data_IF_505886198893
#
_entry.id   IF_505886198893
#
_cell.length_a   1.000
_cell.length_b   1.000
_cell.length_c   1.000
_cell.angle_alpha   90.00
_cell.angle_beta   90.00
_cell.angle_gamma   90.00
#
_symmetry.space_group_name_H-M   'P 1'
#
loop_
_entity.id
_entity.type
_entity.pdbx_description
1 polymer ?
#
# COMPACT_ATOMS: atom_id res chain seq x y z
N UNK A 1 -9.54 4.57 7.98
CA UNK A 1 -10.72 4.48 7.04
C UNK A 1 -10.29 3.04 6.63
N UNK A 2 -9.56 2.63 6.07
CA UNK A 2 -9.35 1.68 5.71
C UNK A 2 -8.89 0.09 6.80
N UNK A 3 -8.40 0.50 8.04
CA UNK A 3 -7.92 0.01 8.88
C UNK A 3 -9.15 -0.52 10.10
N UNK A 4 -10.47 -0.06 9.71
CA UNK A 4 -11.70 0.34 10.55
C UNK A 4 -13.07 -0.36 9.55
N UNK A 5 -12.51 -0.44 8.01
CA UNK A 5 -13.86 -0.63 7.35
C UNK A 5 -14.26 -1.97 7.44
N UNK A 6 -13.45 -3.46 8.03
CA UNK A 6 -13.78 -4.25 7.96
C UNK A 6 -14.65 -4.57 9.69
N UNK A 7 -14.56 -3.50 10.61
CA UNK A 7 -14.82 -3.50 12.01
C UNK A 7 -16.66 -3.07 12.01
N UNK A 8 -16.38 -2.05 10.92
CA UNK A 8 -17.33 -0.55 11.17
C UNK A 8 -18.61 -0.88 9.55
N UNK A 9 -18.19 -1.63 8.69
CA UNK A 9 -18.74 -1.61 7.18
C UNK A 9 -18.86 -3.27 6.81
N UNK A 10 -19.25 -3.41 7.17
CA UNK A 10 -19.11 -5.45 7.17
C UNK A 10 -19.74 -5.47 5.37
N UNK A 11 -20.84 -4.49 4.79
CA UNK A 11 -21.24 -4.41 3.68
C UNK A 11 -20.70 -4.16 2.85
N UNK A 12 -19.36 -3.18 2.73
CA UNK A 12 -19.03 -2.42 2.44
C UNK A 12 -17.19 -3.32 1.61
N UNK A 13 -17.40 -3.69 3.05
CA UNK A 13 -15.80 -4.87 3.19
C UNK A 13 -15.81 -5.88 3.03
N UNK A 14 -17.19 -6.74 2.64
CA UNK A 14 -17.16 -7.80 1.67
C UNK A 14 -18.68 -7.55 0.71
N UNK A 15 -18.42 -6.14 -0.13
CA UNK A 15 -18.85 -6.38 -1.08
C UNK A 15 -18.21 -6.72 -2.72
N UNK A 16 -17.15 -6.44 -2.76
CA UNK A 16 -16.29 -7.15 -3.58
C UNK A 16 -16.35 -8.57 -3.40
N UNK A 17 -16.17 -9.36 -4.45
CA UNK A 17 -16.03 -10.92 -5.02
C UNK A 17 -15.01 -11.18 -5.27
N UNK A 18 -14.69 -12.56 -5.34
CA UNK A 18 -13.32 -13.33 -6.36
C UNK A 18 -13.82 -13.35 -7.74
N UNK A 19 -15.20 -13.39 -7.65
CA UNK A 19 -15.47 -13.55 -9.34
C UNK A 19 -16.37 -12.83 -10.05
N UNK A 20 -16.26 -11.31 -9.36
CA UNK A 20 -16.46 -10.05 -10.59
C UNK A 20 -15.64 -9.82 -11.14
N UNK A 21 -15.91 -9.52 -12.60
CA UNK A 21 -15.03 -9.66 -13.95
C UNK A 21 -14.36 -8.04 -12.95
N UNK A 22 -15.20 -7.07 -12.97
CA UNK A 22 -14.48 -5.85 -12.47
C UNK A 22 -14.97 -5.75 -10.74
N UNK A 23 -14.23 -5.99 -9.61
CA UNK A 23 -14.44 -5.54 -8.40
C UNK A 23 -14.91 -4.15 -7.96
N UNK A 24 -14.74 -3.18 -8.95
CA UNK A 24 -14.99 -2.12 -8.72
C UNK A 24 -16.57 -1.83 -8.79
N UNK A 25 -17.03 -1.93 -10.15
CA UNK A 25 -18.41 -2.03 -11.13
C UNK A 25 -18.95 -2.64 -10.35
N UNK A 26 -19.01 -4.27 -10.48
CA UNK A 26 -19.63 -5.44 -10.46
C UNK A 26 -19.21 -6.01 -9.00
N UNK A 27 -18.56 -5.26 -8.04
CA UNK A 27 -18.76 -5.48 -6.69
C UNK A 27 -18.52 -4.44 -5.78
N UNK A 28 -17.87 -3.40 -5.46
CA UNK A 28 -18.34 -2.58 -4.37
C UNK A 28 -19.35 -1.42 -5.19
N UNK A 29 -19.84 -0.73 -6.66
CA UNK A 29 -20.79 -0.25 -6.55
C UNK A 29 -21.74 -0.84 -7.02
N UNK A 30 -22.18 -2.33 -7.43
CA UNK A 30 -23.34 -3.20 -7.53
C UNK A 30 -23.89 -3.15 -6.39
N UNK A 31 -23.24 -3.25 -4.76
CA UNK A 31 -23.47 -3.97 -4.08
C UNK A 31 -23.71 -3.04 -2.54
N UNK A 32 -22.50 -2.03 -2.20
CA UNK A 32 -22.48 -0.84 -1.66
C UNK A 32 -22.20 0.44 -2.17
N UNK A 33 -22.72 0.70 -2.74
CA UNK A 33 -22.63 1.78 -3.89
C UNK A 33 -22.68 3.39 -2.90
N UNK A 34 -24.09 3.30 -2.23
CA UNK A 34 -24.20 4.28 -1.18
C UNK A 34 -23.49 4.44 0.09
N UNK A 35 -22.60 3.20 0.73
CA UNK A 35 -21.63 3.67 1.63
C UNK A 35 -20.84 3.86 1.31
N UNK A 36 -20.49 3.54 -0.11
CA UNK A 36 -19.07 3.65 -0.56
C UNK A 36 -18.51 5.20 -0.95
N UNK A 37 -20.22 5.83 -1.53
CA UNK A 37 -20.41 7.38 -2.02
C UNK A 37 -19.76 8.31 -0.51
N UNK A 38 -20.52 7.39 0.75
CA UNK A 38 -20.58 7.75 1.77
C UNK A 38 -19.56 7.94 2.76
N UNK A 39 -18.69 6.72 2.44
CA UNK A 39 -17.18 6.46 3.13
C UNK A 39 -16.15 7.63 2.48
N UNK A 40 -16.15 7.71 0.58
CA UNK A 40 -15.23 8.43 0.10
C UNK A 40 -15.75 10.11 0.00
N UNK A 41 -16.72 10.46 0.56
CA UNK A 41 -17.12 11.96 0.16
C UNK A 41 -16.29 12.24 1.65
N UNK A 42 -16.00 11.54 2.96
CA UNK A 42 -15.49 12.28 4.03
C UNK A 42 -13.86 12.91 3.75
N UNK A 43 -13.04 12.05 2.58
CA UNK A 43 -12.06 12.09 1.97
C UNK A 43 -11.66 13.57 1.75
N UNK A 44 -11.27 14.53 2.07
CA UNK A 44 -11.23 16.09 1.64
C UNK A 44 -9.60 16.55 1.74
N UNK A 45 -9.17 17.25 0.89
CA UNK A 45 -7.97 17.49 0.89
C UNK A 45 -8.34 19.48 0.93
N UNK A 46 -7.75 20.21 1.71
CA UNK A 46 -7.36 21.51 1.69
C UNK A 46 -6.33 21.96 0.56
N UNK A 47 -6.44 23.28 0.31
CA UNK A 47 -5.12 23.79 -0.59
C UNK A 47 -4.14 23.93 0.36
N UNK A 48 -4.36 24.21 1.60
CA UNK A 48 -2.92 24.70 2.33
C UNK A 48 -2.49 23.45 3.09
N UNK A 49 -2.82 22.15 3.19
CA UNK A 49 -2.34 20.76 3.70
C UNK A 49 -1.56 19.91 2.80
N UNK A 50 -1.67 20.56 1.42
CA UNK A 50 -1.17 19.51 0.30
C UNK A 50 0.08 18.69 0.32
N UNK A 51 1.26 19.51 1.29
CA UNK A 51 2.19 18.96 1.46
C UNK A 51 2.09 18.53 2.73
N UNK A 52 1.25 18.02 3.78
CA UNK A 52 1.04 17.12 4.71
C UNK A 52 0.16 16.28 4.18
N UNK A 53 -0.76 16.30 3.45
CA UNK A 53 -1.66 14.78 3.06
C UNK A 53 -1.21 13.96 1.76
N UNK A 54 0.09 14.56 1.16
CA UNK A 54 0.81 13.81 -0.01
C UNK A 54 1.40 12.78 1.03
N UNK A 55 2.64 12.86 2.18
CA UNK A 55 2.99 12.67 2.56
C UNK A 55 2.01 11.47 3.64
N UNK A 56 1.25 11.86 3.74
CA UNK A 56 -0.26 10.92 5.02
C UNK A 56 -0.11 9.73 3.48
N UNK A 57 -0.78 10.09 2.32
CA UNK A 57 -1.00 9.54 1.15
C UNK A 57 0.26 8.39 0.83
N UNK A 58 1.06 8.90 0.40
CA UNK A 58 2.31 7.77 0.75
C UNK A 58 2.89 7.05 1.43
N UNK A 59 2.49 7.47 2.71
CA UNK A 59 2.70 6.24 4.00
C UNK A 59 1.43 5.81 4.02
N UNK A 60 0.40 6.32 3.79
CA UNK A 60 -0.50 5.09 4.03
C UNK A 60 -0.36 4.32 2.91
N UNK A 61 -0.36 4.84 1.38
CA UNK A 61 0.01 3.41 0.38
C UNK A 61 0.78 2.34 0.65
N UNK A 62 2.45 2.97 1.48
CA UNK A 62 3.53 2.04 1.40
C UNK A 62 2.59 1.43 3.06
N UNK A 63 2.40 1.62 3.59
CA UNK A 63 1.64 1.02 5.04
C UNK A 63 0.61 -0.34 4.31
N UNK A 64 -0.19 0.77 3.49
CA UNK A 64 -1.52 -0.43 3.25
C UNK A 64 -0.70 -2.32 2.25
N UNK A 65 0.24 -1.56 1.56
CA UNK A 65 0.81 -2.75 0.87
C UNK A 65 1.63 -3.57 1.43
N UNK A 66 2.29 -3.12 2.33
CA UNK A 66 3.16 -3.71 3.67
C UNK A 66 2.26 -4.64 4.35
N UNK A 67 1.41 -3.71 5.16
CA UNK A 67 0.49 -4.69 5.97
C UNK A 67 -0.55 -5.83 5.45
N UNK A 68 -0.98 -5.90 4.08
CA UNK A 68 -1.77 -6.70 3.28
C UNK A 68 -0.72 -7.65 3.15
N UNK A 69 0.41 -7.35 2.83
CA UNK A 69 1.48 -8.87 2.33
C UNK A 69 0.94 -9.80 3.29
N UNK A 70 1.48 -9.36 4.74
CA UNK A 70 1.64 -10.79 5.86
C UNK A 70 -0.03 -11.31 6.13
N UNK A 71 -0.35 -12.36 5.46
CA UNK A 71 -1.00 -13.51 5.83
C UNK A 71 -0.44 -14.59 6.01
N UNK A 72 -0.57 -15.21 7.41
CA UNK A 72 0.24 -16.48 7.45
C UNK A 72 -1.14 -17.54 7.35
N UNK A 73 -0.46 -18.89 6.78
CA UNK A 73 0.96 -18.96 6.83
C UNK A 73 1.18 -18.85 5.85
N UNK A 74 1.23 -17.82 4.93
CA UNK A 74 1.77 -17.52 3.44
C UNK A 74 3.30 -16.76 4.12
N UNK A 75 4.38 -17.00 2.84
CA UNK A 75 5.25 -16.37 3.13
C UNK A 75 4.38 -14.69 2.62
N UNK A 76 5.53 -13.62 2.88
CA UNK A 76 5.02 -12.08 2.39
C UNK A 76 5.05 -12.40 1.12
N UNK A 77 3.81 -11.71 0.16
CA UNK A 77 3.15 -11.33 -1.03
C UNK A 77 2.83 -10.02 -1.26
N UNK A 78 3.31 -9.02 -1.48
CA UNK A 78 2.63 -7.72 -1.95
C UNK A 78 1.20 -8.33 -2.92
N UNK A 79 0.37 -7.13 -3.08
CA UNK A 79 -0.57 -7.44 -4.16
C UNK A 79 -0.18 -6.25 -4.62
N UNK A 80 -0.39 -7.09 -5.99
CA UNK A 80 -0.45 -6.47 -7.53
C UNK A 80 -0.73 -4.90 -7.19
N UNK A 81 -2.56 -4.72 -6.98
CA UNK A 81 -3.26 -3.20 -7.46
C UNK A 81 -2.67 -2.55 -6.15
N UNK A 82 -2.16 -3.59 -4.63
CA UNK A 82 -2.06 -2.05 -3.78
C UNK A 82 -0.47 -1.41 -4.19
N UNK A 83 0.25 -2.57 -4.75
CA UNK A 83 1.67 -1.54 -4.82
C UNK A 83 1.21 -0.56 -6.11
N UNK A 84 0.36 -0.14 -7.07
CA UNK A 84 -0.14 0.64 -7.77
C UNK A 84 -0.24 1.83 -6.79
N UNK A 85 -0.80 2.04 -5.86
CA UNK A 85 -1.22 2.78 -4.92
C UNK A 85 0.32 3.61 -4.82
N UNK A 86 1.16 2.77 -4.08
CA UNK A 86 2.37 3.61 -3.85
C UNK A 86 3.08 3.49 -5.24
N UNK A 87 3.41 2.63 -5.76
CA UNK A 87 4.38 3.64 -7.03
C UNK A 87 3.94 4.69 -8.03
N UNK A 88 2.76 4.97 -7.58
CA UNK A 88 1.77 5.90 -8.45
C UNK A 88 2.33 7.29 -7.61
N UNK A 89 2.47 6.79 -5.89
CA UNK A 89 2.18 8.35 -5.05
C UNK A 89 3.67 9.02 -5.27
N UNK A 90 4.69 8.68 -6.42
CA UNK A 90 5.80 9.67 -6.11
C UNK A 90 5.85 11.22 -7.55
N UNK A 91 4.70 10.83 -7.94
CA UNK A 91 3.90 11.41 -8.78
C UNK A 91 3.48 12.63 -8.05
N UNK A 92 3.17 12.61 -7.13
CA UNK A 92 2.04 14.13 -6.41
C UNK A 92 3.76 14.46 -5.96
N UNK A 93 4.95 14.12 -5.45
CA UNK A 93 6.06 15.32 -4.90
C UNK A 93 6.85 15.73 -6.44
N UNK A 94 6.14 14.95 -7.23
CA UNK A 94 7.13 16.23 -8.58
C UNK A 94 5.55 17.13 -8.95
N UNK A 95 4.45 16.63 -8.68
CA UNK A 95 3.10 17.89 -8.78
C UNK A 95 3.59 19.36 -7.65
N UNK A 96 3.99 19.13 -6.66
CA UNK A 96 4.00 19.77 -5.77
C UNK A 96 5.06 20.68 -5.74
N UNK A 97 6.53 20.32 -6.18
CA UNK A 97 7.60 20.97 -7.40
C UNK A 97 7.79 21.77 -8.07
N UNK A 98 6.10 21.53 -8.75
CA UNK A 98 5.94 22.80 -9.78
C UNK A 98 4.72 23.74 -9.45
N UNK A 99 4.92 23.64 -8.13
CA UNK A 99 3.96 25.02 -7.49
C UNK A 99 3.64 26.36 -8.22
N UNK A 100 4.35 26.71 -9.22
CA UNK A 100 4.37 27.85 -10.04
C UNK A 100 3.67 28.02 -10.99
N UNK A 101 3.40 26.67 -11.46
CA UNK A 101 2.08 26.67 -12.69
C UNK A 101 0.89 25.88 -11.82
N UNK A 102 1.07 25.03 -11.34
CA UNK A 102 0.04 23.95 -10.95
C UNK A 102 -0.73 24.65 -9.62
N UNK A 103 -1.81 25.33 -9.29
CA UNK A 103 -2.28 26.05 -8.15
C UNK A 103 -2.37 24.96 -7.17
N UNK A 104 -2.10 25.34 -5.93
CA UNK A 104 -2.63 24.58 -4.93
C UNK A 104 -4.06 23.94 -4.43
N UNK A 105 -4.88 24.58 -4.83
CA UNK A 105 -6.28 23.88 -5.45
C UNK A 105 -6.38 22.82 -6.63
N UNK A 106 -5.81 22.93 -7.31
CA UNK A 106 -5.57 21.91 -8.68
C UNK A 106 -4.79 21.01 -8.09
N UNK A 107 -3.37 20.69 -7.16
CA UNK A 107 -3.26 19.71 -6.48
C UNK A 107 -3.78 19.26 -5.56
N UNK A 108 -4.76 20.00 -4.82
CA UNK A 108 -5.44 19.49 -3.43
C UNK A 108 -6.82 18.47 -4.39
N UNK A 109 -7.14 18.48 -5.07
CA UNK A 109 -7.94 18.49 -5.87
C UNK A 109 -7.80 16.58 -6.82
N UNK A 110 -6.08 16.79 -7.28
CA UNK A 110 -5.74 16.17 -7.45
C UNK A 110 -5.14 14.78 -6.65
N UNK A 111 -4.75 15.43 -5.53
CA UNK A 111 -4.77 14.25 -4.24
C UNK A 111 -6.10 13.77 -3.39
N UNK A 112 -7.31 14.60 -3.20
CA UNK A 112 -8.30 14.23 -2.83
C UNK A 112 -8.94 13.01 -3.83
N UNK A 113 -8.86 12.99 -4.85
CA UNK A 113 -8.78 11.79 -6.23
C UNK A 113 -8.66 10.42 -6.14
N UNK A 114 -6.90 10.80 -5.92
CA UNK A 114 -6.21 10.14 -5.55
C UNK A 114 -6.27 9.21 -4.29
N UNK A 115 -6.62 9.69 -2.91
CA UNK A 115 -7.16 8.87 -2.13
C UNK A 115 -8.40 8.33 -1.81
N UNK A 116 -9.86 9.11 -2.88
CA UNK A 116 -10.43 7.82 -2.99
C UNK A 116 -10.63 7.19 -3.73
N UNK A 117 -9.69 7.01 -4.79
CA UNK A 117 -9.35 5.91 -5.85
C UNK A 117 -8.75 5.00 -4.82
N UNK A 118 -7.76 5.27 -4.05
CA UNK A 118 -6.84 4.19 -3.28
C UNK A 118 -7.76 3.73 -2.25
N UNK A 119 -8.78 4.25 -2.01
CA UNK A 119 -9.85 3.51 -0.97
C UNK A 119 -10.90 2.78 -1.54
N UNK A 120 -10.91 3.05 -2.66
CA UNK A 120 -11.79 1.86 -3.43
C UNK A 120 -11.05 0.90 -3.68
N UNK A 121 -10.16 1.31 -4.53
CA UNK A 121 -9.14 -0.41 -5.00
C UNK A 121 -9.22 -1.04 -3.86
N UNK A 122 -8.78 -0.62 -2.72
CA UNK A 122 -8.66 -1.48 -1.16
C UNK A 122 -10.07 -2.11 -1.24
N UNK A 123 -11.05 -2.01 -0.88
CA UNK A 123 -12.37 -2.45 -1.06
C UNK A 123 -12.28 -3.59 -1.94
N UNK A 124 -12.04 -2.82 -3.47
CA UNK A 124 -12.31 -3.79 -4.33
C UNK A 124 -11.18 -5.26 -4.49
N UNK A 125 -10.37 -5.01 -3.64
CA UNK A 125 -9.35 -6.10 -3.41
C UNK A 125 -9.94 -6.60 -2.25
N UNK A 126 -11.04 -6.92 -1.96
CA UNK A 126 -11.71 -7.77 -0.70
C UNK A 126 -11.26 -7.03 0.93
N UNK A 127 -10.35 -5.76 0.95
CA UNK A 127 -10.66 -5.49 2.01
C UNK A 127 -9.11 -6.11 3.05
N UNK A 128 -8.23 -6.62 2.39
CA UNK A 128 -6.85 -7.27 3.31
C UNK A 128 -7.02 -6.98 4.34
N UNK A 129 -6.62 -7.80 5.72
CA UNK A 129 -6.46 -7.58 7.16
C UNK A 129 -5.01 -6.85 7.10
N UNK A 130 -5.24 -5.40 7.27
CA UNK A 130 -4.01 -4.99 8.00
C UNK A 130 -3.12 -5.10 9.04
N UNK A 131 -2.54 -6.10 8.46
CA UNK A 131 -1.73 -6.97 9.62
C UNK A 131 0.32 -6.54 10.15
N UNK A 132 0.42 -4.92 9.76
CA UNK A 132 1.87 -5.00 9.85
C UNK A 132 2.02 -5.12 11.59
N UNK A 133 1.59 -4.68 12.31
CA UNK A 133 2.17 -4.63 13.59
C UNK A 133 2.49 -6.27 13.83
N UNK A 134 1.65 -7.52 13.75
CA UNK A 134 1.89 -8.72 13.53
C UNK A 134 2.97 -9.03 12.88
N UNK A 135 3.48 -8.39 11.55
CA UNK A 135 4.57 -8.90 10.60
C UNK A 135 5.78 -8.11 11.50
N UNK A 136 5.37 -7.35 11.91
CA UNK A 136 6.89 -6.67 12.37
C UNK A 136 7.22 -7.08 13.77
N UNK A 137 6.42 -7.99 14.19
CA UNK A 137 6.86 -8.73 15.90
C UNK A 137 7.38 -9.96 15.39
N UNK A 138 6.65 -10.78 13.98
CA UNK A 138 6.71 -12.12 13.97
C UNK A 138 8.07 -12.27 12.72
N UNK A 139 7.68 -11.20 11.97
CA UNK A 139 9.08 -11.58 10.49
C UNK A 139 10.24 -11.67 10.82
N UNK A 140 11.30 -12.25 10.54
CA UNK A 140 12.82 -12.51 10.51
C UNK A 140 13.40 -12.39 9.16
N UNK A 141 14.31 -11.41 8.56
CA UNK A 141 14.98 -11.86 7.41
C UNK A 141 15.89 -13.32 7.21
N UNK A 142 15.83 -13.94 6.20
CA UNK A 142 16.53 -15.04 6.46
C UNK A 142 17.88 -14.86 6.22
N UNK A 143 18.22 -13.61 5.78
CA UNK A 143 20.06 -13.16 6.30
C UNK A 143 20.65 -13.49 6.89
N UNK A 144 21.72 -14.35 7.04
CA UNK A 144 22.99 -14.47 8.22
C UNK A 144 22.95 -12.83 9.34
N UNK A 145 23.34 -12.09 8.35
CA UNK A 145 23.91 -10.78 8.76
C UNK A 145 22.69 -9.43 7.80
N UNK A 146 21.79 -9.44 8.15
CA UNK A 146 20.98 -8.40 7.75
C UNK A 146 21.75 -6.94 7.78
N UNK A 147 21.77 -5.90 6.14
CA UNK A 147 21.82 -4.80 6.15
C UNK A 147 21.51 -3.92 7.26
N UNK A 148 22.28 -2.83 7.72
CA UNK A 148 21.61 -2.11 8.78
C UNK A 148 20.59 -1.00 7.93
N UNK A 149 20.88 -0.58 6.67
CA UNK A 149 19.68 0.04 6.25
C UNK A 149 19.02 -0.31 4.63
N UNK A 150 17.55 0.14 4.94
CA UNK A 150 16.57 -0.46 3.73
C UNK A 150 17.45 -0.06 2.45
N UNK A 151 18.08 0.94 2.11
CA UNK A 151 18.41 1.23 1.04
C UNK A 151 20.05 0.41 1.22
N UNK A 152 20.60 -0.23 1.50
CA UNK A 152 21.39 -1.04 0.95
C UNK A 152 20.98 -2.64 0.05
N UNK A 153 19.69 -2.75 0.20
CA UNK A 153 19.04 -4.14 -0.44
C UNK A 153 18.82 -3.85 -1.83
N UNK A 154 18.83 -2.18 -2.39
CA UNK A 154 18.98 -1.89 -3.83
C UNK A 154 19.80 -2.99 -4.79
N UNK A 155 20.93 -3.23 -4.35
CA UNK A 155 21.77 -4.27 -5.42
C UNK A 155 20.99 -5.32 -5.37
N UNK A 156 20.26 -5.78 -4.90
CA UNK A 156 19.58 -7.24 -4.52
C UNK A 156 18.14 -6.96 -5.75
N UNK A 157 17.35 -5.61 -5.51
CA UNK A 157 15.73 -5.56 -5.99
C UNK A 157 17.20 -4.77 -7.32
N UNK A 158 17.79 -4.44 -7.38
CA UNK A 158 18.38 -4.40 -9.48
C UNK A 158 18.37 -5.33 -10.14
N UNK A 159 19.19 -6.64 -9.06
CA UNK A 159 18.68 -7.90 -10.10
C UNK A 159 17.28 -9.13 -9.75
N UNK A 160 16.36 -8.13 -9.93
CA UNK A 160 15.27 -9.13 -9.58
C UNK A 160 15.21 -8.56 -11.03
N UNK A 161 14.42 -9.61 -12.24
CA UNK A 161 14.53 -9.45 -13.84
C UNK A 161 12.66 -9.93 -13.68
N UNK A 162 11.83 -8.26 -13.79
CA UNK A 162 10.45 -8.05 -14.13
C UNK A 162 10.10 -7.08 -14.84
N UNK A 163 9.41 -6.57 -15.20
CA UNK A 163 8.50 -5.53 -15.80
C UNK A 163 8.72 -4.22 -15.40
N UNK A 164 9.42 -4.06 -14.35
CA UNK A 164 9.57 -2.67 -13.24
C UNK A 164 8.97 -2.57 -11.89
N UNK A 165 7.99 -3.38 -11.79
CA UNK A 165 7.02 -3.34 -10.77
C UNK A 165 7.78 -3.32 -9.10
N UNK A 166 8.61 -4.74 -8.84
CA UNK A 166 9.41 -4.24 -8.16
C UNK A 166 10.31 -3.35 -7.42
N UNK A 167 11.20 -2.71 -8.79
CA UNK A 167 12.26 -1.50 -8.57
C UNK A 167 11.49 -0.39 -8.07
N UNK A 168 10.56 0.08 -8.82
CA UNK A 168 9.29 1.15 -8.72
C UNK A 168 8.94 1.34 -7.53
N UNK A 169 8.14 -0.10 -6.65
CA UNK A 169 7.32 -0.36 -5.35
C UNK A 169 8.73 0.30 -4.48
N UNK A 170 9.84 -0.73 -4.30
CA UNK A 170 11.38 0.02 -4.11
C UNK A 170 11.41 1.12 -3.77
N UNK A 171 11.71 2.01 -4.90
CA UNK A 171 11.64 3.51 -4.71
C UNK A 171 10.66 4.02 -3.96
N UNK A 172 8.79 3.70 -4.26
CA UNK A 172 8.47 4.42 -3.97
C UNK A 172 8.45 4.53 -2.33
N UNK A 173 8.64 3.29 -1.50
CA UNK A 173 8.88 3.14 -0.24
C UNK A 173 10.00 3.73 0.44
N UNK A 174 11.26 3.66 -0.23
CA UNK A 174 12.34 4.63 0.28
C UNK A 174 11.82 6.21 0.18
N UNK A 175 10.94 6.89 -1.06
CA UNK A 175 10.22 7.85 -0.83
C UNK A 175 9.39 8.03 0.42
N UNK A 176 8.79 7.29 0.50
CA UNK A 176 7.54 6.76 1.64
C UNK A 176 7.82 7.53 3.06
N UNK A 177 9.46 6.46 3.15
CA UNK A 177 10.12 6.77 4.32
C UNK A 177 10.63 7.87 4.87
N UNK A 178 11.35 8.28 3.46
CA UNK A 178 12.20 9.97 3.66
C UNK A 178 10.87 11.07 3.68
N UNK A 179 10.10 10.84 3.13
CA UNK A 179 9.00 12.11 3.11
C UNK A 179 8.30 12.23 4.35
N UNK A 180 7.57 10.76 5.30
CA UNK A 180 7.40 10.66 6.34
C UNK A 180 8.15 11.16 7.56
N UNK A 181 9.78 10.76 7.08
CA UNK A 181 10.15 11.58 8.32
C UNK A 181 10.12 12.69 9.49
N UNK A 182 9.61 13.54 8.50
CA UNK A 182 9.39 15.32 9.06
C UNK A 182 8.08 15.12 10.39
N UNK A 183 7.29 14.42 9.47
CA UNK A 183 6.01 14.48 10.54
C UNK A 183 5.82 13.11 11.36
N UNK A 184 7.22 12.09 11.88
CA UNK A 184 7.34 11.77 13.04
C UNK A 184 6.10 11.93 14.12
N UNK A 185 5.24 11.29 14.88
CA UNK A 185 4.36 11.39 15.98
C UNK A 185 3.18 11.76 15.26
N UNK A 186 2.86 12.00 13.79
CA UNK A 186 1.45 12.01 13.06
C UNK A 186 0.65 10.78 13.54
N UNK A 187 -0.11 10.83 14.06
CA UNK A 187 -1.45 9.50 14.06
C UNK A 187 -1.50 8.55 12.94
N UNK A 188 -1.45 9.40 11.63
CA UNK A 188 -1.17 8.74 10.72
C UNK A 188 -0.05 7.93 10.27
N UNK A 189 0.88 8.24 11.22
CA UNK A 189 2.45 7.32 10.86
C UNK A 189 1.99 5.75 11.39
N UNK A 190 2.57 4.88 10.21
CA UNK A 190 1.90 3.45 10.59
C UNK A 190 3.28 2.50 10.74
N UNK A 191 4.13 2.84 9.97
CA UNK A 191 5.60 2.51 9.94
C UNK A 191 7.05 3.08 10.78
N UNK A 192 6.77 3.18 11.69
CA UNK A 192 8.06 4.32 12.59
C UNK A 192 9.74 3.32 13.07
N UNK A 193 10.11 4.35 12.59
CA UNK A 193 11.75 3.76 13.05
C UNK A 193 12.44 3.10 11.26
N UNK A 194 13.35 3.45 11.51
CA UNK A 194 14.60 2.71 9.95
C UNK A 194 14.45 1.16 10.45
N UNK A 195 14.49 0.66 11.65
CA UNK A 195 14.08 -0.76 11.51
C UNK A 195 12.63 -1.28 11.10
N UNK A 196 11.82 -0.80 11.36
CA UNK A 196 10.35 -1.22 10.21
C UNK A 196 10.61 -1.01 8.76
N UNK A 197 10.54 0.22 8.80
CA UNK A 197 11.08 0.49 7.02
C UNK A 197 12.07 -0.88 6.38
N UNK A 198 13.22 -1.28 7.24
CA UNK A 198 13.80 -2.07 6.64
C UNK A 198 13.33 -3.57 6.65
N UNK A 199 12.51 -4.04 7.85
CA UNK A 199 11.69 -4.92 7.60
C UNK A 199 10.61 -5.53 6.93
N UNK A 200 9.90 -4.19 6.32
CA UNK A 200 9.11 -4.01 5.55
C UNK A 200 9.73 -4.12 4.10
N UNK A 201 10.89 -3.85 3.72
CA UNK A 201 11.68 -3.91 2.50
C UNK A 201 12.38 -5.51 2.21
N UNK A 202 12.79 -6.09 3.89
CA UNK A 202 12.99 -7.70 3.47
C UNK A 202 11.78 -8.55 3.20
N UNK A 203 10.32 -8.44 3.75
CA UNK A 203 9.04 -8.59 3.72
C UNK A 203 9.12 -8.59 1.68
N UNK A 204 9.42 -7.36 1.42
CA UNK A 204 9.24 -7.23 0.16
C UNK A 204 10.13 -8.52 -0.83
N UNK A 205 10.99 -8.10 -0.61
CA UNK A 205 12.58 -8.67 -1.00
C UNK A 205 12.40 -10.46 -0.85
N UNK A 206 11.41 -11.47 0.16
CA UNK A 206 11.54 -12.34 0.30
C UNK A 206 10.48 -12.90 -0.95
N UNK A 207 9.51 -12.41 -1.10
CA UNK A 207 8.31 -11.95 -1.93
C UNK A 207 8.37 -11.86 -3.28
N UNK A 208 10.08 -11.64 -3.73
CA UNK A 208 10.19 -11.30 -5.15
C UNK A 208 11.43 -12.07 -5.21
N UNK A 209 12.59 -12.25 -4.79
CA UNK A 209 13.98 -12.78 -4.43
C UNK A 209 13.43 -14.85 -5.16
N UNK A 210 14.21 -14.97 -6.30
CA UNK A 210 14.40 -16.40 -6.86
C UNK A 210 13.04 -16.82 -6.86
N UNK A 211 11.56 -15.85 -6.89
CA UNK A 211 10.26 -16.27 -7.15
C UNK A 211 9.82 -16.43 -8.26
N UNK A 212 8.97 -17.45 -9.02
CA UNK A 212 8.07 -17.43 -10.06
C UNK A 212 7.22 -16.21 -10.11
N UNK A 213 6.46 -16.35 -9.10
CA UNK A 213 5.31 -15.78 -9.12
C UNK A 213 5.56 -14.34 -7.77
N UNK A 214 5.79 -12.92 -8.63
CA UNK A 214 5.85 -11.69 -7.57
C UNK A 214 5.18 -11.45 -6.48
N UNK A 215 3.70 -11.33 -7.45
CA UNK A 215 2.48 -10.95 -6.52
C UNK A 215 1.11 -11.83 -6.27
N UNK A 216 0.52 -11.77 -5.51
CA UNK A 216 -0.81 -11.79 -5.31
C UNK A 216 -1.79 -11.15 -5.75
N UNK A 217 -3.12 -11.27 -6.00
CA UNK A 217 -3.78 -10.73 -7.12
C UNK A 217 -5.21 -10.43 -6.15
N UNK A 218 -5.45 -9.28 -5.33
CA UNK A 218 -6.59 -9.20 -4.26
C UNK A 218 -6.28 -9.89 -3.24
N UNK A 219 -5.52 -9.45 -2.21
CA UNK A 219 -5.16 -10.41 -1.14
C UNK A 219 -6.08 -10.04 0.35
N UNK A 220 -7.02 -9.52 -0.23
CA UNK A 220 -8.37 -10.25 0.73
C UNK A 220 -9.23 -11.18 0.13
N UNK A 221 -9.07 -11.65 -0.72
CA UNK A 221 -10.04 -12.92 -0.83
C UNK A 221 -8.95 -14.33 -0.56
N UNK A 222 -8.87 -15.72 -0.69
CA UNK A 222 -8.68 -16.49 -0.30
C UNK A 222 -8.02 -17.36 -1.34
N UNK A 223 -8.79 -17.05 -2.48
CA UNK A 223 -8.29 -17.60 -3.50
C UNK A 223 -6.67 -17.37 -4.65
N UNK A 224 -6.58 -15.60 -4.30
CA UNK A 224 -5.43 -14.90 -3.84
C UNK A 224 -3.95 -15.57 -2.91
N UNK A 225 -4.19 -16.14 -2.72
CA UNK A 225 -3.22 -17.21 -1.95
C UNK A 225 -2.84 -18.06 -2.40
N UNK A 226 -3.73 -19.09 -2.68
CA UNK A 226 -4.00 -20.39 -3.27
C UNK A 226 -2.85 -20.49 -4.36
N UNK A 227 -1.70 -21.54 -4.13
CA UNK A 227 -0.74 -22.05 -4.65
C UNK A 227 0.90 -20.98 -4.37
N UNK A 228 0.72 -20.17 -2.96
CA UNK A 228 1.70 -19.40 -2.74
C UNK A 228 2.32 -20.27 -1.26
N UNK A 229 4.21 -20.44 -1.63
CA UNK A 229 4.48 -20.87 -0.35
C UNK A 229 4.19 -20.52 1.17
N UNK A 230 4.16 -21.58 1.60
CA UNK A 230 4.05 -21.15 2.96
C UNK A 230 5.35 -20.92 3.50
N UNK A 231 5.54 -19.77 5.11
CA UNK A 231 6.44 -19.76 5.65
C UNK A 231 7.14 -21.14 6.44
N UNK A 232 7.72 -21.44 6.16
CA UNK A 232 8.31 -22.84 6.95
C UNK A 232 9.14 -22.49 8.43
#
# INVERSE_FOLDING_TARGET
MCEAVRRENETLATSARWEDPSRIYDGVLARAEDEAVALLAQIRVSPDDVEERTAEMMHSAAYIAAAAAWNPPYIPKFDFFLIHHLTSAPFFLSLNRHAAWIPAAARARLLEWKLRLDCVEYLARGSPPLRLADALATYAPADAHPVAHARHLLPRFHAVVDDGHTIKTVRALLLAQDVSRKWAGRPWIRIEGDEAWLKVMYMLLRGVEGDEYEWVRSAGFKEAWEGIPKAT
#
